data_IF_952594344946
#
_entry.id   IF_952594344946
#
_cell.length_a   1.000
_cell.length_b   1.000
_cell.length_c   1.000
_cell.angle_alpha   90.00
_cell.angle_beta   90.00
_cell.angle_gamma   90.00
#
_symmetry.space_group_name_H-M   'P 1'
#
loop_
_entity.id
_entity.type
_entity.pdbx_description
1 polymer ?
#
# COMPACT_ATOMS: atom_id res chain seq x y z
N UNK A 1 -11.90 3.33 -2.31
CA UNK A 1 -11.64 1.74 -1.85
C UNK A 1 -12.98 2.34 -0.51
N UNK A 2 -13.75 1.60 -0.28
CA UNK A 2 -14.36 1.59 0.89
C UNK A 2 -14.41 -0.21 1.25
N UNK A 3 -13.53 -0.34 2.62
CA UNK A 3 -13.87 -2.05 2.90
C UNK A 3 -14.44 -1.89 4.23
N UNK A 4 -15.34 -2.33 3.89
CA UNK A 4 -16.78 -2.34 5.02
C UNK A 4 -16.25 -3.57 6.30
N UNK A 5 -15.13 -4.11 6.47
CA UNK A 5 -14.26 -4.69 7.41
C UNK A 5 -13.46 -4.13 7.54
N UNK A 6 -12.62 -3.59 8.93
CA UNK A 6 -12.17 -2.67 9.08
C UNK A 6 -11.03 -3.85 9.79
N UNK A 7 -11.68 -5.46 10.66
CA UNK A 7 -10.58 -5.75 10.77
C UNK A 7 -9.42 -6.51 9.91
N UNK A 8 -10.11 -6.54 8.70
CA UNK A 8 -9.71 -7.24 7.13
C UNK A 8 -8.91 -5.64 6.95
N UNK A 9 -9.14 -4.68 6.55
CA UNK A 9 -8.67 -3.72 6.09
C UNK A 9 -7.53 -3.40 6.95
N UNK A 10 -7.12 -3.38 7.96
CA UNK A 10 -5.75 -3.34 9.17
C UNK A 10 -5.16 -4.49 8.31
N UNK A 11 -5.61 -5.60 8.04
CA UNK A 11 -4.31 -6.83 7.60
C UNK A 11 -3.75 -6.26 6.49
N UNK A 12 -3.67 -5.95 5.34
CA UNK A 12 -3.61 -6.10 3.89
C UNK A 12 -2.54 -4.40 4.19
N UNK A 13 -1.23 -4.48 3.40
CA UNK A 13 -0.82 -3.24 3.47
C UNK A 13 -0.70 -2.54 4.76
N UNK A 14 -0.24 -3.57 5.51
CA UNK A 14 -0.13 -2.97 7.00
C UNK A 14 1.07 -3.77 7.82
N UNK A 15 2.15 -3.02 8.56
CA UNK A 15 3.35 -3.48 8.64
C UNK A 15 4.48 -2.89 8.72
N UNK A 16 5.88 -3.88 8.47
CA UNK A 16 7.17 -3.60 7.76
C UNK A 16 7.55 -4.47 7.79
N UNK A 17 7.43 -5.31 6.88
CA UNK A 17 8.19 -6.67 6.31
C UNK A 17 8.62 -6.52 5.31
N UNK A 18 7.76 -5.53 4.25
CA UNK A 18 7.88 -4.57 2.79
C UNK A 18 9.06 -3.38 2.91
N UNK A 19 9.69 -3.00 4.03
CA UNK A 19 9.96 -1.61 3.98
C UNK A 19 11.16 -1.25 3.24
N UNK A 20 11.28 -0.47 2.44
CA UNK A 20 12.10 0.00 1.69
C UNK A 20 13.26 0.50 2.80
N UNK A 21 14.75 0.12 2.41
CA UNK A 21 16.04 0.57 3.49
C UNK A 21 16.69 1.72 2.46
N UNK A 22 15.62 2.73 2.53
CA UNK A 22 15.96 4.33 2.63
C UNK A 22 16.97 4.76 3.46
N UNK A 23 17.88 4.42 3.55
CA UNK A 23 18.59 5.06 4.75
C UNK A 23 17.52 5.27 6.52
N UNK A 24 17.61 6.44 6.60
CA UNK A 24 17.08 6.16 8.39
C UNK A 24 15.91 5.97 8.30
N UNK A 25 15.21 6.34 7.19
CA UNK A 25 14.01 6.00 6.84
C UNK A 25 13.18 5.14 6.48
N UNK A 26 12.46 4.53 7.23
CA UNK A 26 11.38 3.33 7.35
C UNK A 26 10.43 3.36 7.53
N UNK A 27 9.61 4.05 7.17
CA UNK A 27 8.77 4.74 6.73
C UNK A 27 7.25 4.73 7.56
N UNK A 28 6.84 5.68 8.31
CA UNK A 28 6.62 6.15 9.16
C UNK A 28 4.34 6.51 8.43
N UNK A 29 4.20 7.08 7.12
CA UNK A 29 3.02 7.82 6.64
C UNK A 29 2.99 7.25 4.98
N UNK A 30 1.96 7.19 4.99
CA UNK A 30 1.66 6.72 3.05
C UNK A 30 1.75 7.88 2.81
N UNK A 31 1.94 8.30 1.18
CA UNK A 31 2.00 9.55 0.65
C UNK A 31 2.18 9.20 -1.08
N UNK A 32 1.46 10.24 -1.84
CA UNK A 32 1.62 9.51 -3.08
C UNK A 32 2.84 10.08 -3.83
N UNK A 33 3.84 10.95 -2.97
CA UNK A 33 5.15 11.41 -3.49
C UNK A 33 6.14 11.21 -2.20
N UNK A 34 6.81 9.65 -1.74
CA UNK A 34 7.47 10.41 -0.60
C UNK A 34 8.41 11.25 -0.69
N UNK A 35 8.92 12.06 0.13
CA UNK A 35 9.51 13.00 0.93
C UNK A 35 10.13 12.77 1.79
N UNK A 36 11.56 13.16 2.23
CA UNK A 36 11.86 13.72 3.86
C UNK A 36 11.57 14.22 4.29
N UNK A 37 9.62 14.14 4.36
CA UNK A 37 9.53 15.49 5.43
C UNK A 37 10.09 15.53 6.89
N UNK A 38 11.18 15.45 7.49
CA UNK A 38 11.97 15.62 8.31
C UNK A 38 11.42 14.06 9.36
N UNK A 39 10.87 14.11 10.27
CA UNK A 39 10.08 13.20 11.04
C UNK A 39 9.02 12.73 10.93
N UNK A 40 8.93 13.10 9.17
CA UNK A 40 7.61 12.56 8.77
C UNK A 40 7.78 11.20 8.21
N UNK A 41 8.98 10.84 8.02
CA UNK A 41 9.67 9.40 6.99
C UNK A 41 8.94 8.89 6.18
N UNK A 42 8.29 9.41 5.06
CA UNK A 42 7.50 9.04 3.99
C UNK A 42 7.67 7.94 3.61
N UNK A 43 6.71 7.09 2.88
CA UNK A 43 6.69 5.81 2.13
C UNK A 43 5.44 5.87 1.08
N UNK A 44 5.97 4.95 0.45
CA UNK A 44 4.47 4.59 -0.53
C UNK A 44 4.51 3.31 -0.84
N UNK A 45 5.21 2.35 -0.36
CA UNK A 45 5.85 1.15 0.05
C UNK A 45 4.40 0.51 0.63
N UNK A 46 3.43 -0.45 0.28
CA UNK A 46 2.71 -1.49 0.70
C UNK A 46 3.42 -2.55 1.75
N UNK A 47 3.12 -2.24 3.36
CA UNK A 47 3.77 -2.89 4.30
C UNK A 47 5.08 -2.66 4.67
N UNK A 48 5.18 -1.31 4.11
CA UNK A 48 6.84 -0.49 4.28
C UNK A 48 6.40 0.51 5.61
N UNK A 49 5.82 0.55 6.41
CA UNK A 49 5.63 1.02 7.52
C UNK A 49 6.48 0.71 9.05
N UNK A 50 7.61 0.87 8.50
CA UNK A 50 8.87 0.37 9.78
C UNK A 50 9.05 0.85 10.37
N UNK A 51 8.90 2.48 10.65
CA UNK A 51 8.43 3.30 12.10
C UNK A 51 7.57 2.33 13.17
N UNK A 52 8.57 2.76 14.49
CA UNK A 52 7.86 2.11 15.46
C UNK A 52 6.30 2.89 15.90
N UNK A 53 6.77 3.96 15.67
CA UNK A 53 5.55 5.00 15.85
C UNK A 53 4.66 5.51 14.64
N UNK A 54 4.55 4.38 13.68
CA UNK A 54 3.67 4.59 12.42
C UNK A 54 1.99 4.76 12.66
N UNK A 55 1.88 6.21 12.20
CA UNK A 55 0.78 6.88 12.42
C UNK A 55 -0.89 5.58 12.06
N UNK A 56 -1.18 5.60 13.36
CA UNK A 56 -2.48 4.69 13.31
C UNK A 56 -3.36 4.61 12.27
N UNK A 57 -3.44 6.23 11.77
CA UNK A 57 -4.64 6.21 10.12
C UNK A 57 -4.35 5.82 8.84
N UNK A 58 -2.87 5.03 9.05
CA UNK A 58 -1.60 5.13 8.11
C UNK A 58 -2.41 3.09 7.61
N UNK A 59 -2.19 2.73 8.78
CA UNK A 59 -2.48 1.22 8.82
C UNK A 59 -3.42 -0.03 8.34
N UNK A 60 -3.96 0.97 7.10
CA UNK A 60 -5.03 -0.07 6.50
C UNK A 60 -4.96 0.06 4.81
N UNK A 61 -5.67 -0.81 4.06
CA UNK A 61 -5.29 -0.96 2.78
C UNK A 61 -5.86 -0.04 2.00
N UNK A 62 -7.25 0.58 2.54
CA UNK A 62 -7.88 1.60 1.59
C UNK A 62 -7.24 3.24 2.17
N UNK A 63 -6.00 3.11 3.20
CA UNK A 63 -5.19 3.93 3.39
C UNK A 63 -4.36 4.05 2.54
N UNK A 64 -3.86 2.51 2.43
CA UNK A 64 -2.72 2.95 1.61
C UNK A 64 -3.01 3.18 0.26
N UNK A 65 -4.44 2.52 -0.30
CA UNK A 65 -4.53 3.13 -1.72
C UNK A 65 -5.06 4.34 -1.86
N UNK A 66 -5.64 4.78 -1.64
CA UNK A 66 -6.18 6.38 -0.93
C UNK A 66 -4.63 7.21 -0.85
N UNK A 67 -3.85 7.20 -0.10
CA UNK A 67 -2.80 8.40 0.20
C UNK A 67 -1.56 7.82 -1.01
N UNK A 68 -1.24 6.47 -1.39
CA UNK A 68 -0.54 6.54 -2.72
C UNK A 68 -0.83 6.55 -3.74
N UNK A 69 -2.11 7.18 -4.03
CA UNK A 69 -3.14 7.16 -5.15
C UNK A 69 -3.07 5.96 -6.04
N UNK A 70 -3.36 5.01 -6.06
CA UNK A 70 -2.92 3.70 -6.90
C UNK A 70 -4.43 4.01 -7.97
N UNK A 71 -5.61 4.15 -7.93
CA UNK A 71 -6.54 5.11 -8.49
C UNK A 71 -6.59 5.95 -9.42
N UNK A 72 -5.13 6.57 -9.22
CA UNK A 72 -4.63 7.91 -10.32
C UNK A 72 -3.88 7.23 -10.98
N UNK A 73 -3.19 5.89 -11.01
CA UNK A 73 -2.10 5.48 -11.83
C UNK A 73 -1.01 5.17 -11.03
N UNK A 74 -0.90 6.12 -10.04
CA UNK A 74 0.40 6.01 -9.20
C UNK A 74 0.62 4.73 -8.28
N UNK A 75 2.30 4.88 -7.97
CA UNK A 75 2.76 3.75 -6.92
C UNK A 75 2.42 2.18 -6.71
N UNK A 76 1.61 1.84 -8.37
CA UNK A 76 1.69 0.88 -8.98
C UNK A 76 2.20 -0.04 -9.83
N UNK A 77 2.57 -0.89 -9.57
CA UNK A 77 2.81 -1.80 -9.01
C UNK A 77 4.12 -2.33 -7.69
N UNK A 78 5.07 -0.71 -8.63
CA UNK A 78 6.34 -0.86 -7.52
C UNK A 78 6.09 0.12 -6.69
N UNK A 79 6.48 -0.02 -5.52
CA UNK A 79 6.50 1.29 -4.16
C UNK A 79 8.24 2.08 -4.84
N UNK A 80 7.92 3.14 -3.73
CA UNK A 80 8.80 4.09 -3.30
C UNK A 80 9.05 4.34 -2.34
N UNK A 81 10.05 5.15 -1.72
CA UNK A 81 10.47 5.24 0.21
C UNK A 81 11.25 6.68 -0.33
N UNK A 82 11.36 7.73 0.77
CA UNK A 82 12.33 9.01 0.11
C UNK A 82 13.21 8.85 1.46
N UNK A 83 14.06 8.96 0.45
CA UNK A 83 15.84 8.33 1.18
C UNK A 83 15.75 9.90 2.23
N UNK A 84 16.64 10.09 3.45
CA UNK A 84 16.95 10.57 4.01
C UNK A 84 18.07 11.92 4.00
N UNK A 85 18.18 11.76 3.12
CA UNK A 85 19.06 12.91 2.21
C UNK A 85 18.60 13.36 1.04
N UNK A 86 18.28 15.04 1.30
CA UNK A 86 18.45 15.71 -0.15
C UNK A 86 16.86 15.31 -0.79
N UNK A 87 15.95 14.82 -0.46
CA UNK A 87 14.66 14.46 -0.85
C UNK A 87 14.95 13.45 -2.45
N UNK A 88 16.09 12.60 -2.30
CA UNK A 88 16.14 11.06 -3.12
C UNK A 88 15.05 10.29 -3.23
N UNK A 89 14.44 10.18 -4.11
CA UNK A 89 13.17 8.82 -4.31
C UNK A 89 14.19 7.57 -4.38
N UNK A 90 13.83 6.59 -3.01
CA UNK A 90 14.62 5.34 -3.03
C UNK A 90 13.21 4.51 -3.87
N UNK A 91 13.29 4.16 -5.25
CA UNK A 91 12.61 2.37 -5.88
C UNK A 91 12.55 1.61 -5.28
N UNK A 92 11.48 1.00 -4.40
CA UNK A 92 11.51 -0.69 -4.49
C UNK A 92 11.83 -1.46 -5.93
N UNK A 93 12.18 -3.07 -5.35
CA UNK A 93 11.96 -3.80 -6.10
C UNK A 93 11.16 -3.98 -7.35
N UNK A 94 11.57 -4.01 -8.66
CA UNK A 94 10.25 -4.76 -9.91
C UNK A 94 9.07 -5.21 -8.83
N UNK A 95 7.89 -4.77 -8.93
CA UNK A 95 6.64 -4.72 -8.61
C UNK A 95 6.41 -5.14 -6.90
N UNK A 96 7.26 -4.17 -6.47
CA UNK A 96 7.73 -4.67 -4.17
C UNK A 96 6.40 -4.33 -4.30
N UNK A 97 5.45 -3.65 -4.82
CA UNK A 97 4.01 -3.04 -3.49
C UNK A 97 3.05 -4.48 -3.99
N UNK A 98 3.10 -4.84 -5.38
CA UNK A 98 1.61 -6.32 -5.68
C UNK A 98 2.93 -7.04 -4.63
N UNK A 99 4.04 -7.63 -4.59
CA UNK A 99 4.40 -8.52 -3.99
C UNK A 99 4.01 -8.58 -2.77
N UNK A 100 4.08 -7.43 -2.03
CA UNK A 100 3.96 -7.12 -0.49
C UNK A 100 2.82 -7.66 -0.30
N UNK A 101 1.45 -6.99 -1.07
CA UNK A 101 -0.18 -6.73 -0.94
C UNK A 101 -0.20 -8.30 -1.10
N UNK A 102 0.36 -9.18 -1.87
CA UNK A 102 0.22 -10.61 -2.53
C UNK A 102 0.41 -12.13 -1.06
N UNK A 103 1.71 -11.23 -0.44
CA UNK A 103 2.39 -11.81 0.62
C UNK A 103 0.88 -11.28 2.21
N UNK A 104 0.42 -10.82 2.29
CA UNK A 104 -0.38 -10.42 3.13
C UNK A 104 -1.54 -10.47 2.73
N UNK A 105 -2.33 -10.90 1.38
CA UNK A 105 -3.36 -11.66 1.08
C UNK A 105 -3.48 -13.29 1.46
N UNK A 106 -2.28 -13.68 0.94
CA UNK A 106 -1.69 -15.45 1.43
C UNK A 106 -2.04 -15.50 2.37
N UNK A 107 -1.71 -14.72 3.41
CA UNK A 107 -1.34 -14.85 5.08
C UNK A 107 -3.01 -14.90 5.59
N UNK A 108 -3.64 -14.16 5.23
CA UNK A 108 -5.06 -14.36 5.58
C UNK A 108 -5.78 -15.29 6.01
N UNK A 109 -6.57 -16.02 6.74
CA UNK A 109 -7.31 -17.14 6.82
C UNK A 109 -8.03 -17.12 5.87
N UNK A 110 -8.70 -18.66 5.92
CA UNK A 110 -10.26 -19.00 4.94
C UNK A 110 -11.37 -17.75 4.57
N UNK A 111 -11.70 -17.68 5.63
CA UNK A 111 -12.92 -16.69 5.98
C UNK A 111 -12.40 -15.18 5.48
N UNK A 112 -11.64 -14.88 6.13
CA UNK A 112 -10.72 -13.46 5.52
C UNK A 112 -10.73 -13.21 4.08
N UNK A 113 -10.19 -14.30 3.41
CA UNK A 113 -9.65 -14.48 2.09
C UNK A 113 -11.00 -14.18 1.18
N UNK A 114 -12.42 -15.02 1.21
CA UNK A 114 -13.27 -15.05 0.96
C UNK A 114 -13.92 -13.80 1.32
N UNK A 115 -14.11 -12.50 2.13
CA UNK A 115 -14.41 -11.40 2.48
C UNK A 115 -13.51 -10.73 1.68
N UNK A 116 -12.00 -10.58 1.61
CA UNK A 116 -11.49 -9.64 0.58
C UNK A 116 -11.75 -9.77 -0.58
N UNK A 117 -11.94 -11.05 -1.24
CA UNK A 117 -12.39 -11.39 -2.70
C UNK A 117 -13.54 -10.87 -3.31
N UNK A 118 -14.56 -10.81 -2.18
CA UNK A 118 -16.07 -10.47 -2.19
C UNK A 118 -16.27 -8.75 -2.15
N UNK A 119 -14.98 -8.73 -1.55
CA UNK A 119 -14.46 -6.69 -1.68
C UNK A 119 -14.23 -6.25 -2.70
N UNK A 120 -13.07 -7.15 -3.34
CA UNK A 120 -12.04 -7.07 -4.36
C UNK A 120 -13.40 -7.05 -5.57
N UNK A 121 -14.08 -8.12 -5.42
CA UNK A 121 -15.04 -7.83 -7.00
C UNK A 121 -16.34 -7.04 -6.07
N UNK A 122 -16.32 -6.39 -5.34
CA UNK A 122 -17.50 -5.34 -5.47
C UNK A 122 -16.58 -3.81 -6.48
N UNK A 123 -15.72 -4.22 -5.98
CA UNK A 123 -14.67 -2.87 -6.63
C UNK A 123 -14.69 -3.17 -8.33
N UNK A 124 -14.86 -4.07 -8.48
CA UNK A 124 -14.85 -3.96 -9.99
C UNK A 124 -16.23 -4.03 -10.61
N UNK A 125 -17.77 -4.22 -9.99
CA UNK A 125 -18.78 -3.48 -10.35
C UNK A 125 -18.79 -1.91 -10.65
N UNK A 126 -18.62 -1.79 -9.41
CA UNK A 126 -18.03 -0.04 -9.28
C UNK A 126 -17.21 0.85 -10.11
N UNK A 127 -16.13 -0.07 -10.64
CA UNK A 127 -15.16 0.72 -11.73
C UNK A 127 -15.49 0.04 -13.13
N UNK A 128 -17.03 -0.51 -13.47
CA UNK A 128 -17.05 -0.63 -14.40
C UNK A 128 -17.49 0.70 -15.35
N UNK A 129 -17.16 2.04 -14.82
CA UNK A 129 -17.80 3.26 -14.96
C UNK A 129 -16.40 4.29 -14.99
N UNK A 130 -15.41 3.72 -14.75
CA UNK A 130 -14.21 4.85 -14.21
C UNK A 130 -13.17 4.19 -15.18
N UNK A 131 -12.89 3.45 -16.03
CA UNK A 131 -12.38 3.71 -17.23
C UNK A 131 -11.29 1.92 -17.51
N UNK A 132 -12.03 1.69 -18.74
CA UNK A 132 -11.25 0.61 -19.36
C UNK A 132 -9.89 0.79 -19.25
N UNK A 133 -9.48 -0.54 -19.12
CA UNK A 133 -7.53 -0.72 -19.28
C UNK A 133 -6.76 -1.03 -18.38
N UNK A 134 -7.13 -1.10 -17.42
CA UNK A 134 -5.56 -1.56 -16.38
C UNK A 134 -5.82 -2.17 -14.95
N UNK A 135 -7.16 -3.17 -14.87
CA UNK A 135 -7.09 -4.11 -13.86
C UNK A 135 -6.76 -5.08 -14.27
N UNK A 136 -7.11 -5.44 -15.44
CA UNK A 136 -7.86 -7.20 -15.85
C UNK A 136 -6.03 -8.05 -15.87
N UNK A 137 -5.37 -7.96 -14.82
CA UNK A 137 -3.81 -8.71 -14.99
C UNK A 137 -3.70 -9.07 -13.69
N UNK A 138 -4.81 -9.42 -12.55
CA UNK A 138 -3.91 -9.79 -11.23
C UNK A 138 -5.44 -10.91 -10.93
N UNK A 139 -5.53 -12.34 -12.05
CA UNK A 139 -5.96 -13.49 -11.39
C UNK A 139 -4.94 -14.15 -12.14
#
# INVERSE_FOLDING_TARGET
MKITNSAIDGKVCNGSHAKISAGSNLGKEYVAVPSDGGSAKHTAQCSGLGESDAKTDHKFLSKFVELTKIGEGKNWPTGSAAHNSGNALVNGDTNSNANAMAKDLVALNRDEKTIVAGLLAKTIEGVRLLRLGQFLLLL
#
